data_IF_255319706253
#
_entry.id   IF_255319706253
#
_cell.length_a   1.000
_cell.length_b   1.000
_cell.length_c   1.000
_cell.angle_alpha   90.00
_cell.angle_beta   90.00
_cell.angle_gamma   90.00
#
_symmetry.space_group_name_H-M   'P 1'
#
loop_
_entity.id
_entity.type
_entity.pdbx_description
1 polymer ?
#
# COMPACT_ATOMS: atom_id res chain seq x y z
N UNK A 1 2.80 -13.70 8.46
CA UNK A 1 3.57 -13.80 6.76
C UNK A 1 3.86 -15.18 7.12
N UNK A 2 4.74 -15.55 8.34
CA UNK A 2 5.36 -17.04 8.16
C UNK A 2 4.40 -18.37 7.83
N UNK A 3 3.11 -17.83 9.16
CA UNK A 3 2.05 -18.79 9.25
C UNK A 3 1.42 -19.08 7.51
N UNK A 4 0.87 -17.95 6.89
CA UNK A 4 0.18 -17.26 5.55
C UNK A 4 1.02 -18.06 4.21
N UNK A 5 2.07 -17.84 4.44
CA UNK A 5 3.03 -18.40 3.44
C UNK A 5 4.41 -18.59 3.91
N UNK A 6 4.66 -19.76 4.37
CA UNK A 6 5.49 -20.30 5.21
C UNK A 6 6.67 -21.00 4.09
N UNK A 7 6.53 -20.85 2.45
CA UNK A 7 7.79 -21.11 1.88
C UNK A 7 8.35 -19.70 1.09
N UNK A 8 7.89 -19.05 1.97
CA UNK A 8 8.49 -17.24 1.99
C UNK A 8 8.92 -17.19 3.02
N UNK A 9 10.89 -16.72 2.64
CA UNK A 9 11.74 -16.15 3.41
C UNK A 9 11.23 -14.91 3.70
N UNK A 10 10.80 -14.15 4.95
CA UNK A 10 10.56 -12.84 5.46
C UNK A 10 11.92 -12.21 5.68
N UNK A 11 12.24 -11.25 4.12
CA UNK A 11 13.50 -10.12 5.02
C UNK A 11 13.12 -9.22 5.51
N UNK A 12 13.35 -9.06 6.96
CA UNK A 12 13.37 -7.30 7.31
C UNK A 12 14.44 -6.66 7.78
N UNK A 13 13.86 -5.48 6.56
CA UNK A 13 15.22 -4.06 6.70
C UNK A 13 14.80 -3.33 7.51
N UNK A 14 15.39 -2.82 8.39
CA UNK A 14 15.54 -2.18 10.06
C UNK A 14 16.59 -1.73 10.79
N UNK A 15 16.93 -0.16 10.83
CA UNK A 15 17.83 -0.01 11.26
C UNK A 15 17.86 0.03 13.28
N UNK A 16 16.62 -0.22 13.32
CA UNK A 16 16.18 -0.77 14.91
C UNK A 16 16.45 -2.19 15.44
N UNK A 17 17.30 -1.66 16.27
CA UNK A 17 17.56 -3.20 17.58
C UNK A 17 16.68 -4.30 17.78
N UNK A 18 15.64 -3.64 18.03
CA UNK A 18 14.46 -4.20 18.82
C UNK A 18 13.98 -5.15 17.29
N UNK A 19 14.65 -5.21 16.28
CA UNK A 19 13.37 -5.62 14.95
C UNK A 19 14.57 -7.29 15.19
N UNK A 20 15.87 -7.54 15.44
CA UNK A 20 16.58 -8.10 15.53
C UNK A 20 15.60 -9.28 16.40
N UNK A 21 14.55 -8.87 17.89
CA UNK A 21 14.40 -10.33 18.54
C UNK A 21 13.21 -10.78 17.51
N UNK A 22 12.78 -10.14 16.59
CA UNK A 22 11.76 -10.61 15.73
C UNK A 22 12.62 -12.26 15.24
N UNK A 23 13.68 -12.32 15.03
CA UNK A 23 14.46 -13.37 14.39
C UNK A 23 13.98 -14.87 15.38
N UNK A 24 13.95 -14.17 16.29
CA UNK A 24 14.09 -15.77 17.60
C UNK A 24 12.68 -16.38 17.41
N UNK A 25 11.67 -15.66 16.94
CA UNK A 25 10.10 -16.21 17.47
C UNK A 25 9.73 -16.95 15.56
N UNK A 26 10.17 -16.77 14.56
CA UNK A 26 9.30 -16.95 13.19
C UNK A 26 10.37 -17.96 12.69
N UNK A 27 10.53 -19.04 12.44
CA UNK A 27 11.35 -19.81 11.21
C UNK A 27 11.06 -18.69 9.72
N UNK A 28 11.85 -18.91 8.78
CA UNK A 28 12.60 -18.57 7.53
C UNK A 28 11.72 -16.91 7.81
N UNK A 29 12.83 -16.08 8.98
CA UNK A 29 12.92 -14.21 8.89
C UNK A 29 14.32 -14.12 9.15
N UNK A 30 14.86 -13.24 8.60
CA UNK A 30 16.32 -12.61 9.19
C UNK A 30 15.77 -11.06 8.68
N UNK A 31 16.71 -10.26 9.68
CA UNK A 31 16.53 -9.09 9.70
C UNK A 31 18.12 -8.47 9.83
N UNK A 32 17.66 -7.64 8.53
CA UNK A 32 19.20 -6.64 7.67
C UNK A 32 19.35 -5.28 8.20
N UNK A 33 20.43 -4.83 8.63
CA UNK A 33 20.85 -3.35 8.98
C UNK A 33 20.80 -2.83 7.85
N UNK A 34 19.62 -1.25 8.14
CA UNK A 34 19.81 -0.40 7.25
C UNK A 34 20.77 1.04 7.00
N UNK A 35 20.99 0.56 8.24
CA UNK A 35 22.24 2.05 8.44
C UNK A 35 23.28 2.23 7.90
N UNK A 36 23.68 1.51 6.94
CA UNK A 36 24.37 1.39 5.23
C UNK A 36 24.19 1.63 4.21
N UNK A 37 22.61 2.02 4.32
CA UNK A 37 21.54 2.76 3.02
C UNK A 37 22.05 4.16 2.58
N UNK A 38 22.28 4.34 1.60
CA UNK A 38 22.79 6.00 1.27
C UNK A 38 20.97 6.50 1.25
N UNK A 39 20.06 5.80 1.28
CA UNK A 39 18.41 6.13 1.07
C UNK A 39 17.67 6.30 2.19
N UNK A 40 16.80 6.86 2.55
CA UNK A 40 15.99 6.76 4.05
C UNK A 40 14.72 6.81 3.61
N UNK A 41 13.49 6.83 4.15
CA UNK A 41 11.76 6.77 3.94
C UNK A 41 11.60 6.23 2.59
N UNK A 42 11.12 6.94 1.70
CA UNK A 42 11.01 6.63 0.25
C UNK A 42 11.93 5.95 -0.69
N UNK A 43 13.22 6.32 -0.29
CA UNK A 43 14.60 6.07 -1.33
C UNK A 43 15.10 4.66 -1.25
N UNK A 44 14.82 4.27 0.21
CA UNK A 44 14.79 3.17 0.51
C UNK A 44 14.69 1.96 -0.53
N UNK A 45 13.70 1.85 -1.07
CA UNK A 45 12.75 0.73 -1.68
C UNK A 45 13.51 -0.18 -2.86
N UNK A 46 14.00 0.46 -3.87
CA UNK A 46 15.00 0.62 -5.18
C UNK A 46 16.31 0.08 -4.46
N UNK A 47 16.72 0.67 -3.63
CA UNK A 47 18.25 -0.11 -2.86
C UNK A 47 18.20 -1.38 -2.36
N UNK A 48 17.11 -1.70 -1.29
CA UNK A 48 16.62 -2.59 -0.71
C UNK A 48 16.90 -3.93 -1.44
N UNK A 49 15.53 -3.56 -3.17
CA UNK A 49 15.47 -4.76 -3.84
C UNK A 49 16.45 -5.18 -4.31
N UNK A 50 17.43 -4.20 -4.83
CA UNK A 50 18.76 -4.33 -5.31
C UNK A 50 19.51 -5.30 -4.62
N UNK A 51 19.92 -5.17 -3.19
CA UNK A 51 20.37 -5.82 -2.38
C UNK A 51 19.68 -7.26 -2.50
N UNK A 52 18.58 -7.36 -2.21
CA UNK A 52 17.86 -8.46 -2.35
C UNK A 52 17.82 -9.66 -3.25
N UNK A 53 17.98 -8.98 -4.40
CA UNK A 53 18.42 -9.32 -6.22
C UNK A 53 19.66 -9.57 -6.19
N UNK A 54 20.73 -9.35 -4.80
CA UNK A 54 21.87 -10.00 -4.81
C UNK A 54 22.09 -11.39 -4.54
N UNK A 55 20.91 -11.86 -3.46
CA UNK A 55 20.78 -13.12 -2.67
C UNK A 55 19.60 -13.92 -3.43
N UNK A 56 18.70 -13.82 -4.24
CA UNK A 56 17.52 -14.05 -4.67
C UNK A 56 17.24 -13.88 -6.08
N UNK A 57 16.63 -14.96 -6.76
CA UNK A 57 16.06 -15.07 -8.14
C UNK A 57 15.11 -13.45 -8.46
N UNK A 58 14.20 -13.75 -6.82
CA UNK A 58 13.10 -12.85 -7.18
C UNK A 58 12.87 -11.80 -6.18
N UNK A 59 12.05 -11.30 -5.45
CA UNK A 59 11.85 -10.24 -4.47
C UNK A 59 10.74 -9.64 -4.16
N UNK A 60 9.72 -9.96 -3.38
CA UNK A 60 8.41 -8.75 -2.77
C UNK A 60 8.55 -8.16 -1.58
N UNK A 61 8.58 -6.80 -2.19
CA UNK A 61 8.70 -5.94 -1.40
C UNK A 61 6.65 -5.67 -0.88
N UNK A 62 7.00 -5.94 0.32
CA UNK A 62 5.47 -5.05 1.25
C UNK A 62 5.89 -3.73 1.90
N UNK A 63 5.14 -2.28 2.03
CA UNK A 63 5.46 -1.59 3.23
C UNK A 63 5.06 -2.18 4.63
N UNK A 64 5.83 -1.36 5.04
CA UNK A 64 5.75 -1.76 7.01
C UNK A 64 4.42 -2.03 7.43
N UNK A 65 3.59 -1.47 6.91
CA UNK A 65 2.04 -1.11 7.16
C UNK A 65 1.05 -2.04 6.16
N UNK A 66 1.57 -2.86 5.42
CA UNK A 66 0.72 -4.23 5.22
C UNK A 66 0.54 -5.19 5.95
N UNK A 67 -0.56 -5.98 6.19
CA UNK A 67 -0.64 -7.00 6.75
C UNK A 67 -1.30 -7.95 5.78
N UNK A 68 -0.34 -9.24 5.90
CA UNK A 68 -1.08 -10.07 5.37
C UNK A 68 -2.30 -11.15 6.16
N UNK A 69 -3.07 -10.63 4.92
CA UNK A 69 -4.79 -11.17 5.79
C UNK A 69 -5.31 -12.59 5.16
N UNK A 70 -4.83 -12.73 3.75
CA UNK A 70 -5.29 -14.21 3.07
C UNK A 70 -4.09 -14.99 2.58
N UNK A 71 -4.28 -15.74 1.25
CA UNK A 71 -3.51 -16.50 0.58
C UNK A 71 -2.53 -16.15 -0.34
N UNK A 72 -1.71 -15.49 0.28
CA UNK A 72 -0.71 -14.58 -0.08
C UNK A 72 0.45 -15.71 -1.99
N UNK A 73 0.54 -17.31 -1.09
CA UNK A 73 1.15 -17.73 -1.94
C UNK A 73 0.56 -18.35 -3.35
N UNK A 74 -1.25 -18.47 -3.34
CA UNK A 74 -1.48 -18.62 -4.59
C UNK A 74 -1.90 -17.39 -4.98
N UNK A 75 -1.98 -16.03 -4.62
CA UNK A 75 -1.69 -14.81 -5.32
C UNK A 75 -0.22 -14.71 -6.05
N UNK A 76 0.98 -14.84 -5.45
CA UNK A 76 2.44 -14.98 -6.43
C UNK A 76 2.25 -15.71 -7.18
N UNK A 77 1.81 -17.52 -7.47
CA UNK A 77 1.90 -17.90 -8.23
C UNK A 77 0.90 -17.86 -9.58
N UNK A 78 -0.18 -16.52 -9.22
CA UNK A 78 -0.81 -16.61 -10.68
C UNK A 78 -0.28 -15.42 -11.22
N UNK A 79 0.99 -14.93 -10.70
CA UNK A 79 1.84 -13.69 -11.38
C UNK A 79 2.62 -14.11 -12.49
N UNK A 80 2.73 -13.57 -13.80
CA UNK A 80 3.22 -13.59 -14.91
C UNK A 80 4.95 -13.79 -14.38
N UNK A 81 6.09 -14.41 -15.00
CA UNK A 81 7.26 -14.73 -14.26
C UNK A 81 8.07 -13.56 -15.14
N UNK A 82 7.58 -12.91 -15.90
CA UNK A 82 8.66 -11.98 -16.51
C UNK A 82 7.92 -10.45 -16.97
N UNK A 83 6.77 -10.51 -16.07
CA UNK A 83 6.31 -9.24 -15.50
C UNK A 83 6.86 -8.82 -14.17
N UNK A 84 7.00 -7.08 -13.99
CA UNK A 84 7.03 -6.36 -12.70
C UNK A 84 5.51 -6.43 -12.12
N UNK A 85 5.38 -6.73 -11.01
CA UNK A 85 4.14 -6.44 -10.24
C UNK A 85 4.43 -5.31 -9.43
N UNK A 86 3.28 -4.70 -9.68
CA UNK A 86 3.00 -3.41 -8.97
C UNK A 86 1.74 -3.78 -8.30
N UNK A 87 1.06 -2.56 -6.89
CA UNK A 87 -0.21 -2.20 -6.15
C UNK A 87 -0.60 -1.57 -7.11
N UNK A 88 -2.58 -1.63 -7.66
CA UNK A 88 -2.73 -0.25 -8.16
C UNK A 88 -2.89 0.54 -6.97
N UNK A 89 -2.97 1.80 -7.82
CA UNK A 89 -3.26 2.87 -6.71
C UNK A 89 -4.65 3.20 -7.09
N UNK A 90 -5.29 3.57 -5.65
CA UNK A 90 -7.08 3.31 -5.43
C UNK A 90 -7.03 4.65 -6.25
N UNK A 91 -6.40 6.16 -5.50
CA UNK A 91 -7.18 7.25 -5.34
C UNK A 91 -6.85 8.27 -6.93
N UNK A 92 -5.80 7.61 -7.69
CA UNK A 92 -5.49 8.02 -9.09
C UNK A 92 -5.83 7.18 -10.32
N UNK A 93 -7.42 6.85 -10.44
CA UNK A 93 -7.73 6.24 -11.61
C UNK A 93 -7.97 6.74 -12.72
N UNK A 94 -6.93 8.16 -13.03
CA UNK A 94 -7.43 9.13 -14.26
C UNK A 94 -5.81 8.30 -15.44
N UNK A 95 -6.95 7.95 -16.49
CA UNK A 95 -5.43 7.90 -17.69
C UNK A 95 -4.46 9.16 -17.57
N UNK A 96 -3.40 9.00 -18.13
CA UNK A 96 -2.54 9.53 -18.51
C UNK A 96 -1.73 9.99 -17.19
N UNK A 97 -1.77 9.77 -16.21
CA UNK A 97 -1.46 10.11 -14.65
C UNK A 97 0.25 9.59 -14.47
N UNK A 98 0.28 8.35 -15.13
CA UNK A 98 1.82 8.06 -14.99
C UNK A 98 2.37 9.18 -16.46
N UNK A 99 2.08 9.42 -17.72
CA UNK A 99 2.76 9.32 -18.84
C UNK A 99 2.93 11.43 -18.23
N UNK A 100 2.39 11.82 -17.60
CA UNK A 100 2.01 13.19 -16.99
C UNK A 100 3.66 13.66 -16.32
N UNK A 101 3.58 12.11 -15.03
CA UNK A 101 4.93 12.05 -14.69
C UNK A 101 6.10 12.31 -15.12
N UNK A 102 6.02 11.60 -16.62
CA UNK A 102 7.25 10.67 -17.19
C UNK A 102 7.89 12.26 -17.68
N UNK A 103 6.74 13.24 -18.37
CA UNK A 103 7.15 14.13 -19.17
C UNK A 103 7.53 15.61 -18.22
N UNK A 104 6.45 15.28 -16.55
CA UNK A 104 7.55 16.32 -15.95
C UNK A 104 9.07 15.72 -15.56
N UNK A 105 9.50 14.87 -14.93
CA UNK A 105 10.73 14.08 -15.22
C UNK A 105 11.46 14.37 -16.59
N UNK A 106 11.03 14.65 -17.61
CA UNK A 106 11.57 14.91 -18.99
C UNK A 106 11.56 13.66 -19.56
N UNK A 107 11.10 13.08 -19.12
CA UNK A 107 11.14 11.25 -19.91
C UNK A 107 10.01 11.24 -21.38
N UNK A 108 10.78 10.72 -22.34
CA UNK A 108 10.08 10.66 -23.41
C UNK A 108 9.19 9.08 -23.46
N UNK A 109 7.52 9.83 -23.40
CA UNK A 109 6.74 8.61 -23.44
C UNK A 109 6.50 7.98 -24.33
N UNK A 110 6.44 6.40 -24.64
CA UNK A 110 6.46 5.55 -25.42
C UNK A 110 4.71 4.50 -24.91
N UNK A 111 4.64 4.28 -24.03
CA UNK A 111 3.28 3.79 -23.93
C UNK A 111 2.32 4.59 -22.55
N UNK A 112 1.08 3.97 -22.36
CA UNK A 112 0.30 4.69 -21.04
C UNK A 112 0.08 3.08 -20.54
N UNK A 113 -0.04 3.46 -19.59
CA UNK A 113 -0.49 2.29 -18.03
C UNK A 113 -1.80 2.14 -18.16
N UNK A 114 -2.51 0.91 -17.89
CA UNK A 114 -3.98 1.08 -17.44
C UNK A 114 -4.16 1.89 -16.04
N UNK A 115 -3.43 1.76 -15.13
CA UNK A 115 -3.68 2.25 -13.75
C UNK A 115 -2.31 2.86 -13.29
N UNK A 116 -2.37 3.89 -12.47
CA UNK A 116 -1.71 4.59 -11.81
C UNK A 116 -0.68 3.78 -10.56
N UNK A 117 0.34 3.34 -10.69
CA UNK A 117 0.94 2.25 -9.54
C UNK A 117 0.98 2.82 -8.66
N UNK A 118 1.07 2.00 -7.43
CA UNK A 118 1.56 1.89 -5.99
C UNK A 118 2.90 1.26 -5.37
N UNK A 119 3.79 1.83 -5.51
CA UNK A 119 4.94 0.93 -5.02
C UNK A 119 5.09 -0.02 -3.50
N UNK A 120 3.94 0.45 -2.75
CA UNK A 120 3.56 -0.14 -1.54
C UNK A 120 3.35 -1.75 -1.56
N UNK A 121 3.41 -2.50 -2.41
CA UNK A 121 3.73 -3.90 -3.13
C UNK A 121 4.15 -4.12 -4.04
N UNK A 122 5.25 -4.65 -4.25
CA UNK A 122 5.98 -4.65 -5.49
C UNK A 122 7.21 -5.99 -5.89
N UNK A 123 6.45 -6.49 -6.47
CA UNK A 123 7.44 -8.00 -7.28
C UNK A 123 8.71 -7.50 -8.39
N UNK A 124 9.89 -7.97 -8.58
CA UNK A 124 10.72 -7.78 -9.08
C UNK A 124 12.05 -9.26 -9.45
N UNK A 125 12.22 -9.08 -10.17
CA UNK A 125 12.82 -10.27 -10.74
C UNK A 125 14.50 -9.58 -11.25
N UNK A 126 15.44 -10.65 -11.60
CA UNK A 126 17.07 -10.33 -11.76
C UNK A 126 16.36 -9.37 -13.33
N UNK A 127 15.42 -9.73 -14.21
CA UNK A 127 15.37 -9.29 -15.54
C UNK A 127 15.25 -7.49 -15.23
N UNK A 128 14.29 -7.36 -14.16
CA UNK A 128 14.24 -5.86 -13.43
C UNK A 128 15.23 -5.67 -13.15
N UNK A 129 16.46 -5.57 -12.58
CA UNK A 129 17.47 -4.90 -12.05
C UNK A 129 17.98 -3.37 -13.02
N UNK A 130 17.81 -3.25 -14.05
CA UNK A 130 18.13 -2.37 -14.84
C UNK A 130 17.31 -1.01 -14.79
N UNK A 131 15.88 -1.36 -14.18
CA UNK A 131 15.14 -0.77 -14.10
C UNK A 131 15.34 0.25 -12.61
N UNK A 132 15.15 -0.83 -11.57
CA UNK A 132 15.23 -0.44 -10.51
C UNK A 132 16.96 0.37 -9.89
N UNK A 133 18.16 0.05 -10.78
CA UNK A 133 19.56 1.15 -11.01
C UNK A 133 18.74 2.02 -11.79
N UNK A 134 17.57 2.75 -12.79
CA UNK A 134 17.12 3.60 -13.24
C UNK A 134 16.21 4.36 -12.02
N UNK A 135 15.73 3.73 -11.66
CA UNK A 135 15.18 3.95 -10.60
C UNK A 135 15.66 4.95 -9.29
N UNK A 136 16.67 4.33 -8.52
CA UNK A 136 17.37 4.64 -7.14
C UNK A 136 18.32 5.74 -8.33
N UNK A 137 18.46 5.75 -9.40
CA UNK A 137 19.40 7.35 -10.37
C UNK A 137 18.36 8.11 -9.98
N UNK A 138 17.25 8.24 -10.71
CA UNK A 138 16.21 8.86 -10.18
C UNK A 138 15.72 9.93 -9.25
N UNK A 139 15.69 8.72 -8.26
CA UNK A 139 15.55 9.28 -6.30
C UNK A 139 16.64 9.67 -5.65
N UNK A 140 17.97 9.40 -6.57
CA UNK A 140 19.10 10.46 -6.12
C UNK A 140 19.32 12.19 -6.82
N UNK A 141 18.46 12.43 -7.49
CA UNK A 141 18.28 13.76 -8.24
C UNK A 141 18.13 15.04 -7.12
N UNK A 142 18.92 15.72 -7.74
CA UNK A 142 18.55 16.86 -6.40
C UNK A 142 17.22 17.46 -6.12
N UNK A 143 16.82 17.60 -7.53
CA UNK A 143 15.18 18.11 -7.64
C UNK A 143 14.55 17.38 -6.55
N UNK A 144 14.15 16.16 -6.64
CA UNK A 144 13.74 14.88 -5.46
C UNK A 144 14.01 15.34 -4.03
N UNK A 145 15.25 14.90 -4.10
CA UNK A 145 15.80 15.04 -2.55
C UNK A 145 15.45 16.39 -1.94
N UNK A 146 15.42 17.65 -2.40
CA UNK A 146 14.64 18.82 -1.74
C UNK A 146 13.25 18.88 -1.57
N UNK A 147 12.48 18.04 -2.92
CA UNK A 147 11.14 17.86 -2.74
C UNK A 147 10.63 17.20 -1.91
N UNK A 148 11.67 15.97 -1.42
CA UNK A 148 11.49 15.37 -0.17
C UNK A 148 11.49 15.87 1.21
N UNK A 149 12.04 16.97 1.45
CA UNK A 149 12.00 17.76 2.67
C UNK A 149 11.42 18.75 2.68
N UNK A 150 9.93 18.97 1.58
CA UNK A 150 8.65 19.24 1.85
C UNK A 150 8.14 18.97 2.60
N UNK A 151 6.67 19.51 2.83
CA UNK A 151 5.60 18.74 3.41
C UNK A 151 4.99 18.19 2.06
N UNK A 152 4.19 17.47 1.86
CA UNK A 152 3.85 16.68 0.75
C UNK A 152 2.96 17.36 0.14
N UNK A 153 2.06 18.12 0.62
CA UNK A 153 1.00 18.98 0.03
C UNK A 153 1.83 20.37 -0.69
N UNK A 154 3.35 20.44 -0.83
CA UNK A 154 3.62 21.28 -1.65
C UNK A 154 4.50 20.83 -2.66
N UNK A 155 5.29 19.10 -2.81
CA UNK A 155 5.66 18.87 -3.85
C UNK A 155 4.76 18.81 -5.14
N UNK A 156 5.61 18.53 -6.26
CA UNK A 156 4.77 18.67 -7.44
C UNK A 156 4.91 17.06 -8.02
N UNK A 157 3.95 16.98 -8.16
CA UNK A 157 3.40 15.38 -8.42
C UNK A 157 3.92 14.23 -8.99
N UNK A 158 5.03 14.41 -9.48
CA UNK A 158 6.35 13.67 -10.14
C UNK A 158 7.20 13.09 -8.83
N UNK A 159 7.38 14.49 -8.52
CA UNK A 159 8.07 14.18 -7.18
C UNK A 159 7.84 14.06 -5.94
N UNK A 160 6.25 13.34 -5.42
CA UNK A 160 5.70 13.11 -4.57
C UNK A 160 6.57 12.05 -3.49
N UNK A 161 6.33 11.48 -4.11
CA UNK A 161 7.02 9.70 -3.85
C UNK A 161 7.83 8.89 -4.93
N UNK A 162 8.34 7.90 -4.40
CA UNK A 162 8.86 6.64 -5.12
C UNK A 162 8.26 6.17 -5.84
N UNK A 163 6.78 6.19 -5.57
CA UNK A 163 5.86 5.39 -6.47
C UNK A 163 5.78 6.04 -8.29
N UNK A 164 5.78 7.38 -7.98
CA UNK A 164 5.84 8.68 -9.05
C UNK A 164 6.87 8.42 -9.90
N UNK A 165 7.94 8.07 -9.43
CA UNK A 165 9.43 7.87 -10.32
C UNK A 165 9.08 6.48 -10.76
N UNK A 166 8.92 5.55 -10.02
CA UNK A 166 8.61 4.24 -10.91
C UNK A 166 7.56 4.41 -11.91
N UNK A 167 6.50 5.03 -11.97
CA UNK A 167 5.58 5.06 -12.69
C UNK A 167 5.76 5.55 -13.88
N UNK A 168 6.74 6.84 -13.74
CA UNK A 168 7.08 8.09 -14.70
C UNK A 168 8.11 6.74 -15.54
N UNK A 169 8.59 5.90 -14.93
CA UNK A 169 9.90 4.88 -15.20
C UNK A 169 9.08 4.23 -16.47
N UNK A 170 8.35 3.45 -16.18
CA UNK A 170 7.26 2.25 -16.70
C UNK A 170 6.91 2.69 -17.93
N UNK A 171 6.39 4.05 -18.01
CA UNK A 171 5.91 4.23 -19.50
C UNK A 171 6.82 4.69 -20.32
N UNK A 172 8.18 5.18 -19.85
CA UNK A 172 9.64 6.03 -20.39
C UNK A 172 10.04 4.87 -21.89
N UNK A 173 10.12 5.63 -22.96
CA UNK A 173 10.76 4.81 -23.88
C UNK A 173 11.56 3.72 -23.15
N UNK A 174 12.85 3.81 -22.39
CA UNK A 174 13.44 3.18 -22.61
C UNK A 174 13.20 1.57 -21.35
N UNK A 175 11.46 1.62 -20.82
CA UNK A 175 11.40 0.70 -20.58
C UNK A 175 9.71 0.62 -20.31
N UNK A 176 9.39 1.01 -21.75
CA UNK A 176 7.50 0.53 -22.00
C UNK A 176 7.73 -0.52 -22.48
N UNK A 177 8.60 -1.46 -22.49
CA UNK A 177 8.51 -3.44 -22.85
C UNK A 177 8.47 -4.05 -21.75
N UNK A 178 8.79 -3.11 -20.54
CA UNK A 178 8.68 -4.42 -19.58
C UNK A 178 7.27 -4.71 -19.36
N UNK A 179 6.64 -6.04 -19.16
CA UNK A 179 5.26 -6.20 -19.04
C UNK A 179 5.00 -5.74 -17.12
N UNK A 180 3.99 -4.94 -17.10
CA UNK A 180 3.58 -4.64 -15.89
C UNK A 180 2.43 -5.52 -15.72
N UNK A 181 1.85 -5.91 -14.33
CA UNK A 181 0.88 -7.14 -13.60
C UNK A 181 0.59 -6.27 -12.33
N UNK A 182 -0.65 -6.03 -12.21
CA UNK A 182 -1.22 -5.22 -11.24
C UNK A 182 -1.87 -5.88 -9.86
N UNK A 183 -1.29 -6.26 -8.92
CA UNK A 183 -2.03 -6.48 -7.90
C UNK A 183 -3.63 -5.27 -7.77
N UNK A 184 -4.39 -6.25 -7.89
CA UNK A 184 -5.76 -5.64 -8.04
C UNK A 184 -6.31 -4.87 -7.00
N UNK A 185 -6.79 -3.40 -6.21
CA UNK A 185 -7.62 -2.99 -5.34
C UNK A 185 -8.72 -3.45 -5.38
N UNK A 186 -9.22 -4.24 -4.55
CA UNK A 186 -10.46 -4.73 -3.97
C UNK A 186 -10.34 -6.56 -3.82
N UNK A 187 -10.02 -7.38 -5.21
CA UNK A 187 -10.02 -8.50 -5.12
C UNK A 187 -8.63 -8.90 -4.29
N UNK A 188 -7.61 -9.00 -4.64
CA UNK A 188 -6.12 -9.45 -4.61
C UNK A 188 -5.88 -8.14 -3.45
N UNK A 189 -5.94 -7.26 -3.16
CA UNK A 189 -5.31 -6.36 -2.05
C UNK A 189 -6.34 -5.14 -1.57
N UNK A 190 -6.41 -5.16 -0.09
CA UNK A 190 -7.33 -3.96 0.22
C UNK A 190 -6.61 -2.50 0.40
N UNK A 191 -6.54 -1.62 -0.24
CA UNK A 191 -5.97 -0.14 0.21
C UNK A 191 -6.53 0.62 1.49
N UNK A 192 -6.21 0.59 2.30
CA UNK A 192 -7.61 1.31 3.62
C UNK A 192 -6.50 2.77 3.84
N UNK A 193 -7.84 3.31 3.17
CA UNK A 193 -7.45 5.28 2.80
C UNK A 193 -8.72 5.70 3.00
N UNK A 194 -9.42 5.54 4.53
CA UNK A 194 -10.88 6.59 4.61
C UNK A 194 -11.82 4.90 4.23
N UNK A 195 -13.00 6.22 4.04
CA UNK A 195 -14.31 5.43 3.74
C UNK A 195 -14.03 4.27 2.69
N UNK A 196 -13.94 4.87 1.63
CA UNK A 196 -13.94 4.52 0.04
C UNK A 196 -12.39 3.31 -0.64
N UNK A 197 -11.41 3.56 0.91
CA UNK A 197 -10.70 2.62 0.43
C UNK A 197 -10.91 1.16 0.37
N UNK A 198 -11.79 0.33 0.49
CA UNK A 198 -12.53 -0.78 0.61
C UNK A 198 -13.96 0.25 0.37
N UNK A 199 -13.84 -0.41 -1.06
CA UNK A 199 -15.09 0.39 -1.99
C UNK A 199 -16.58 -0.24 -1.66
N UNK A 200 -17.74 0.03 -2.28
CA UNK A 200 -18.65 -0.75 -1.45
C UNK A 200 -19.27 -2.04 -2.87
N UNK A 201 -18.31 -2.10 -3.70
CA UNK A 201 -18.56 -2.84 -5.05
C UNK A 201 -17.52 -4.39 -4.03
N UNK A 202 -16.37 -3.74 -3.80
CA UNK A 202 -15.30 -4.71 -3.57
C UNK A 202 -16.02 -5.60 -2.07
N UNK A 203 -16.31 -4.49 -1.28
CA UNK A 203 -17.07 -4.40 0.32
C UNK A 203 -18.31 -5.82 -0.40
N UNK A 204 -19.07 -5.98 -1.08
CA UNK A 204 -20.19 -6.86 -1.63
C UNK A 204 -19.86 -7.93 -2.43
N UNK A 205 -19.07 -8.36 -3.04
CA UNK A 205 -18.09 -9.12 -3.98
C UNK A 205 -17.36 -10.33 -2.69
N UNK A 206 -16.77 -9.65 -1.68
CA UNK A 206 -15.87 -10.11 -0.49
C UNK A 206 -16.75 -10.59 0.59
N UNK A 207 -18.10 -10.16 0.76
CA UNK A 207 -19.09 -11.14 1.32
C UNK A 207 -18.96 -12.39 0.90
N UNK A 208 -18.89 -13.05 -0.55
CA UNK A 208 -19.33 -14.33 -0.57
C UNK A 208 -17.97 -14.93 -1.00
N UNK A 209 -16.73 -14.04 -0.87
CA UNK A 209 -15.39 -14.54 -1.14
C UNK A 209 -14.45 -14.56 -0.66
N UNK A 210 -13.25 -15.25 -0.96
CA UNK A 210 -12.17 -15.13 0.29
C UNK A 210 -11.42 -13.85 0.13
N UNK A 211 -10.99 -13.38 1.56
CA UNK A 211 -10.31 -12.12 1.84
C UNK A 211 -9.42 -12.28 0.97
N UNK A 212 -9.22 -10.88 0.76
CA UNK A 212 -7.98 -10.33 -0.28
C UNK A 212 -6.60 -11.12 0.66
N UNK A 213 -5.72 -11.02 -0.24
CA UNK A 213 -4.17 -11.85 0.26
C UNK A 213 -3.58 -10.43 0.90
N UNK A 214 -3.62 -9.56 0.92
CA UNK A 214 -3.50 -8.73 2.52
C UNK A 214 -3.99 -7.12 1.84
N UNK A 215 -3.76 -6.51 3.32
CA UNK A 215 -4.63 -5.42 3.69
C UNK A 215 -3.65 -4.15 3.77
N UNK A 216 -3.40 -2.99 2.79
CA UNK A 216 -2.40 -2.17 3.31
C UNK A 216 -2.98 -0.41 3.55
N UNK A 217 -2.60 -0.20 4.60
CA UNK A 217 -2.81 1.29 5.71
C UNK A 217 -2.20 2.01 4.91
N UNK A 218 -3.16 2.92 3.84
CA UNK A 218 -2.55 3.80 3.17
C UNK A 218 -2.50 5.48 3.58
N UNK A 219 -1.36 6.19 3.20
CA UNK A 219 -1.00 7.49 3.97
C UNK A 219 -1.49 8.12 5.06
N UNK A 220 -1.17 9.93 5.30
CA UNK A 220 -0.44 9.88 6.58
C UNK A 220 -1.36 9.54 7.82
N UNK A 221 -2.56 9.23 8.01
CA UNK A 221 -3.04 9.16 8.78
C UNK A 221 -2.80 7.56 9.03
N UNK A 222 -2.43 7.61 10.44
CA UNK A 222 -1.62 6.11 10.83
C UNK A 222 -2.67 5.99 12.09
N UNK A 223 -3.18 5.09 12.56
CA UNK A 223 -3.97 5.23 13.81
C UNK A 223 -3.49 5.04 15.23
N UNK A 224 -1.91 4.48 14.79
CA UNK A 224 -0.71 4.45 15.93
C UNK A 224 -0.47 6.31 16.57
N UNK A 225 -1.08 7.18 16.12
CA UNK A 225 -0.60 8.39 16.20
C UNK A 225 -1.91 8.98 16.98
N UNK A 226 -2.98 8.23 17.46
CA UNK A 226 -4.00 8.18 18.59
C UNK A 226 -4.30 7.91 19.60
N UNK A 227 -3.62 8.56 20.52
CA UNK A 227 -2.95 8.14 22.12
C UNK A 227 -4.80 8.54 22.53
N UNK A 228 -5.63 9.27 22.08
CA UNK A 228 -6.67 9.54 22.38
C UNK A 228 -7.94 9.54 21.16
N UNK A 229 -9.41 9.79 21.26
CA UNK A 229 -10.39 9.83 20.34
C UNK A 229 -10.10 11.35 20.38
N UNK A 230 -10.46 11.68 18.81
CA UNK A 230 -10.31 12.91 18.38
C UNK A 230 -11.93 13.54 18.63
N UNK A 231 -12.10 14.34 19.33
CA UNK A 231 -13.15 15.09 19.63
C UNK A 231 -14.06 15.69 18.01
N UNK A 232 -15.33 14.91 18.37
CA UNK A 232 -16.34 15.13 16.94
C UNK A 232 -16.56 16.28 16.75
N UNK A 233 -16.47 17.55 17.70
CA UNK A 233 -16.99 18.91 17.33
C UNK A 233 -16.01 19.55 17.02
N UNK A 234 -14.78 19.41 17.49
CA UNK A 234 -12.97 20.16 17.23
C UNK A 234 -12.47 19.49 15.94
N UNK A 235 -12.54 17.86 16.17
CA UNK A 235 -11.50 17.30 15.31
C UNK A 235 -12.10 16.35 14.36
N UNK A 236 -13.14 16.95 13.39
CA UNK A 236 -14.43 16.22 12.71
C UNK A 236 -13.70 14.68 11.52
N UNK A 237 -12.38 15.77 10.80
CA UNK A 237 -11.81 15.34 9.62
C UNK A 237 -11.44 14.07 10.55
N UNK A 238 -10.39 13.78 11.36
CA UNK A 238 -9.69 13.40 12.44
C UNK A 238 -10.67 12.10 13.15
N UNK A 239 -11.58 12.42 13.62
CA UNK A 239 -12.75 12.04 14.29
C UNK A 239 -13.19 10.49 13.04
N UNK A 240 -13.74 11.40 11.76
CA UNK A 240 -14.03 10.53 10.88
C UNK A 240 -13.13 9.37 10.55
N UNK A 241 -11.80 10.16 10.45
CA UNK A 241 -10.53 8.99 9.79
C UNK A 241 -10.17 8.23 10.65
N UNK A 242 -10.72 8.12 12.32
CA UNK A 242 -10.82 7.28 13.30
C UNK A 242 -11.56 5.88 13.49
N UNK A 243 -12.89 6.58 12.93
CA UNK A 243 -14.45 5.49 12.86
C UNK A 243 -14.15 4.67 11.35
N UNK A 244 -13.26 5.01 10.38
CA UNK A 244 -12.94 4.56 9.06
C UNK A 244 -11.99 3.27 9.30
N UNK A 245 -11.22 3.52 10.38
CA UNK A 245 -10.01 2.57 10.48
C UNK A 245 -10.36 1.55 11.31
N UNK A 246 -11.31 2.18 12.62
CA UNK A 246 -11.98 1.25 13.42
C UNK A 246 -12.94 0.15 12.86
N UNK A 247 -13.71 0.63 11.61
CA UNK A 247 -14.51 -0.52 10.53
C UNK A 247 -13.48 -0.94 9.46
N UNK A 248 -12.14 -0.64 9.01
CA UNK A 248 -11.37 -1.00 8.39
C UNK A 248 -11.31 -2.56 8.39
N UNK A 249 -10.91 -3.30 6.60
CA UNK A 249 -10.40 -4.78 7.01
C UNK A 249 -8.67 -4.76 8.12
N UNK A 250 -8.07 -3.11 7.97
CA UNK A 250 -6.75 -3.19 8.71
C UNK A 250 -6.77 -3.76 9.70
N UNK A 251 -7.67 -2.82 10.40
CA UNK A 251 -8.08 -3.25 11.41
C UNK A 251 -8.43 -4.37 12.63
N UNK A 252 -9.51 -5.17 10.95
CA UNK A 252 -9.54 -6.71 11.53
C UNK A 252 -8.35 -7.50 11.29
N UNK A 253 -8.09 -7.23 10.29
CA UNK A 253 -6.82 -7.90 9.92
C UNK A 253 -5.42 -7.68 11.19
N UNK A 254 -5.84 -6.53 11.96
CA UNK A 254 -4.58 -6.58 13.10
C UNK A 254 -5.07 -7.33 14.39
N UNK A 255 -6.49 -6.91 14.70
CA UNK A 255 -6.73 -7.31 16.12
C UNK A 255 -6.03 -8.93 16.28
N UNK A 256 -5.78 -10.15 15.36
CA UNK A 256 -5.28 -11.67 16.37
C UNK A 256 -3.96 -10.98 16.87
N UNK A 257 -3.54 -9.62 16.61
CA UNK A 257 -1.87 -9.71 17.37
C UNK A 257 -2.15 -8.32 17.96
N UNK A 258 -3.14 -8.12 18.67
CA UNK A 258 -3.67 -7.40 19.72
C UNK A 258 -2.97 -7.60 21.46
N UNK A 259 -2.73 -8.83 21.52
CA UNK A 259 -2.10 -9.29 22.54
C UNK A 259 -0.69 -9.07 22.71
N UNK A 260 -0.12 -10.18 21.51
CA UNK A 260 1.72 -10.20 21.25
C UNK A 260 1.84 -8.21 20.83
N UNK A 261 0.78 -7.37 20.78
CA UNK A 261 1.52 -6.17 20.68
C UNK A 261 1.23 -4.77 22.21
N UNK A 262 1.26 -5.65 23.16
CA UNK A 262 0.36 -5.13 24.52
C UNK A 262 -0.54 -4.55 24.52
N UNK A 263 -1.73 -4.96 23.92
CA UNK A 263 -3.06 -4.44 23.64
C UNK A 263 -3.44 -2.93 23.37
N UNK A 264 -2.36 -2.27 22.52
CA UNK A 264 -2.41 -1.05 22.04
C UNK A 264 -3.42 -0.05 21.98
N UNK A 265 -3.34 0.92 22.51
CA UNK A 265 -5.18 1.43 22.34
C UNK A 265 -6.04 1.96 20.93
N UNK A 266 -5.36 1.92 19.81
CA UNK A 266 -5.62 2.24 18.29
C UNK A 266 -5.68 0.89 17.76
N UNK A 267 -6.04 -0.75 18.74
CA UNK A 267 -6.49 -1.82 18.22
C UNK A 267 -7.55 -1.93 19.17
N UNK A 268 -8.43 -0.75 19.73
CA UNK A 268 -9.54 -0.95 20.45
C UNK A 268 -10.43 -0.42 19.85
N UNK A 269 -11.93 -0.29 19.18
CA UNK A 269 -12.73 0.57 18.99
C UNK A 269 -13.76 1.11 20.09
N UNK A 270 -12.86 2.36 19.83
CA UNK A 270 -12.84 3.03 21.06
C UNK A 270 -14.13 4.47 20.61
N UNK A 271 -14.11 4.47 19.42
CA UNK A 271 -15.73 5.38 18.92
C UNK A 271 -17.27 4.64 19.04
N UNK A 272 -18.51 5.52 19.68
CA UNK A 272 -19.22 4.61 19.64
C UNK A 272 -19.74 4.36 18.42
N UNK A 273 -19.81 5.37 17.23
CA UNK A 273 -20.12 5.03 15.90
C UNK A 273 -19.47 3.64 15.37
N UNK A 274 -18.42 3.53 15.17
CA UNK A 274 -17.82 2.35 14.72
C UNK A 274 -18.28 1.21 15.81
N UNK A 275 -18.47 1.33 16.89
CA UNK A 275 -19.40 0.41 17.99
C UNK A 275 -20.42 0.03 17.53
N UNK A 276 -21.60 1.09 17.43
CA UNK A 276 -22.74 0.33 16.38
C UNK A 276 -22.82 -0.27 15.52
N UNK A 277 -22.10 0.08 14.50
CA UNK A 277 -21.88 -0.20 13.05
C UNK A 277 -20.98 -1.68 13.37
N UNK A 278 -20.16 -1.84 14.16
CA UNK A 278 -19.55 -3.24 14.13
C UNK A 278 -20.83 -4.20 14.78
N UNK A 279 -21.41 -3.70 16.09
CA UNK A 279 -22.60 -4.15 16.15
C UNK A 279 -23.70 -4.82 15.41
N UNK A 280 -24.20 -3.83 14.61
CA UNK A 280 -25.19 -3.68 13.88
C UNK A 280 -24.82 -4.40 12.49
N UNK A 281 -23.88 -4.77 12.39
CA UNK A 281 -23.26 -5.86 11.18
C UNK A 281 -22.78 -7.40 11.61
N UNK A 282 -22.80 -7.51 12.87
CA UNK A 282 -22.23 -8.59 13.61
C UNK A 282 -20.85 -8.85 13.55
N UNK A 283 -20.23 -7.89 13.51
CA UNK A 283 -18.67 -8.06 13.35
C UNK A 283 -18.38 -8.34 11.84
N UNK A 284 -19.21 -8.93 10.76
CA UNK A 284 -19.01 -8.89 9.35
C UNK A 284 -17.77 -7.64 8.53
N UNK A 285 -16.73 -7.63 8.15
CA UNK A 285 -15.63 -6.83 8.00
C UNK A 285 -16.33 -6.18 6.88
N UNK A 286 -17.24 -6.64 5.50
CA UNK A 286 -17.09 -6.21 4.77
C UNK A 286 -18.36 -4.87 4.76
N UNK A 287 -19.67 -5.84 5.64
CA UNK A 287 -20.75 -4.80 6.12
C UNK A 287 -20.34 -3.99 6.85
N UNK A 288 -19.61 -3.83 8.08
CA UNK A 288 -19.82 -2.88 9.09
C UNK A 288 -19.47 -1.66 8.50
N UNK A 289 -18.40 -1.32 7.68
CA UNK A 289 -17.98 0.04 6.71
C UNK A 289 -18.89 0.27 5.91
N UNK A 290 -19.80 -0.99 5.30
CA UNK A 290 -20.84 -0.24 4.37
C UNK A 290 -21.59 0.72 4.04
N UNK A 291 -21.83 1.47 5.37
CA UNK A 291 -23.06 2.78 5.76
C UNK A 291 -21.75 4.07 5.13
N UNK A 292 -20.38 3.55 5.12
CA UNK A 292 -19.65 4.76 5.25
C UNK A 292 -18.85 4.91 3.93
N UNK A 293 -18.70 3.39 2.99
CA UNK A 293 -18.56 3.23 1.71
C UNK A 293 -19.65 3.89 0.88
N UNK A 294 -20.58 3.64 1.14
CA UNK A 294 -22.07 4.14 0.38
C UNK A 294 -21.94 5.43 0.66
N UNK A 295 -22.19 6.08 1.76
CA UNK A 295 -22.07 7.61 2.24
C UNK A 295 -20.86 8.39 1.42
N UNK A 296 -19.71 7.80 1.57
CA UNK A 296 -18.70 8.18 0.37
C UNK A 296 -18.67 8.69 -1.23
N UNK A 297 -19.23 7.82 -1.43
CA UNK A 297 -19.22 6.92 -2.93
C UNK A 297 -20.54 7.79 -3.25
N UNK A 298 -21.59 8.02 -2.94
CA UNK A 298 -22.49 9.02 -2.85
C UNK A 298 -22.17 10.69 -3.24
N UNK A 299 -21.07 10.65 -2.45
CA UNK A 299 -20.77 11.99 -2.06
C UNK A 299 -19.46 12.55 -3.47
N UNK A 300 -18.75 11.96 -3.90
CA UNK A 300 -17.65 11.41 -4.79
C UNK A 300 -19.06 11.60 -6.16
N UNK A 301 -19.98 10.76 -6.48
CA UNK A 301 -20.92 11.16 -7.25
C UNK A 301 -21.69 12.92 -7.48
N UNK A 302 -21.82 12.97 -6.06
CA UNK A 302 -22.49 14.48 -6.75
C UNK A 302 -21.55 15.81 -6.88
N UNK A 303 -20.18 15.67 -6.49
CA UNK A 303 -19.08 15.82 -7.12
C UNK A 303 -18.69 16.12 -8.46
N UNK A 304 -19.27 15.51 -9.23
CA UNK A 304 -19.33 15.40 -10.83
C UNK A 304 -18.28 14.05 -11.03
N UNK A 305 -17.70 13.33 -10.24
CA UNK A 305 -17.07 12.26 -10.82
C UNK A 305 -17.74 11.03 -10.97
N UNK A 306 -18.66 10.66 -11.67
CA UNK A 306 -18.86 8.95 -11.65
C UNK A 306 -17.53 7.91 -11.39
N UNK A 307 -17.50 7.25 -10.01
CA UNK A 307 -16.43 6.29 -9.82
C UNK A 307 -16.44 5.60 -10.91
N UNK A 308 -15.11 5.30 -12.02
CA UNK A 308 -15.17 4.12 -12.71
C UNK A 308 -15.54 2.77 -11.79
N UNK A 309 -16.57 2.00 -11.91
CA UNK A 309 -16.90 0.91 -11.67
C UNK A 309 -15.61 -0.09 -12.42
N UNK A 310 -15.13 -0.68 -11.14
CA UNK A 310 -13.82 -2.18 -10.97
C UNK A 310 -14.29 -2.58 -12.17
N UNK A 311 -13.71 -2.86 -13.29
CA UNK A 311 -14.01 -3.77 -14.21
C UNK A 311 -14.62 -3.89 -14.70
N UNK A 312 -15.68 -2.57 -15.35
CA UNK A 312 -16.35 -2.32 -16.95
C UNK A 312 -14.81 -2.47 -17.94
#
# INVERSE_FOLDING_TARGET
MADKAPNLHLLIYSPLPAASALVTELPNVAVRDTRSFNGSGWSVKPEVLLRTLGEAEKALWLDTDVIVSGDLERLIASWPRDAIVVGEEFRYRQPGGCSSRARAWGLTVARELDWMTNSGSLRVTQAHRTLLEAWRAMMADPRFKTAQEQPIARRETHLVGDQDVLAALLVSERFHDVPVHYIRNGPDMVQHCGANGFHVIDRLRTMFAPPPAFVHMLGRYKPWLFTKVPERSQQRVDYFNMVCFELSPFHAAAQPYARALGDPPWLARRTALARFLHAASLGNVPLRGLPLALAAWIAEWRRGGPPQLPGA
#
